data_IF_909154988474
#
_entry.id   IF_909154988474
#
_cell.length_a   1.000
_cell.length_b   1.000
_cell.length_c   1.000
_cell.angle_alpha   90.00
_cell.angle_beta   90.00
_cell.angle_gamma   90.00
#
_symmetry.space_group_name_H-M   'P 1'
#
loop_
_entity.id
_entity.type
_entity.pdbx_description
1 polymer ?
#
# COMPACT_ATOMS: atom_id res chain seq x y z
N UNK A 1 30.47 -3.41 -8.56
CA UNK A 1 30.43 -3.67 -7.08
C UNK A 1 29.73 -4.94 -6.52
N UNK A 2 28.49 -5.58 -7.31
CA UNK A 2 28.33 -6.98 -6.89
C UNK A 2 29.51 -8.16 -7.46
N UNK A 3 30.40 -8.38 -8.13
CA UNK A 3 31.50 -8.93 -7.70
C UNK A 3 32.33 -9.11 -6.70
N UNK A 4 32.90 -8.00 -5.84
CA UNK A 4 33.11 -7.73 -4.60
C UNK A 4 32.93 -8.92 -3.37
N UNK A 5 31.25 -8.58 -3.83
CA UNK A 5 30.28 -8.69 -2.38
C UNK A 5 30.59 -10.47 -2.42
N UNK A 6 30.05 -11.01 -3.85
CA UNK A 6 29.74 -12.23 -4.28
C UNK A 6 31.02 -12.77 -3.85
N UNK A 7 32.62 -12.48 -3.88
CA UNK A 7 33.60 -13.37 -3.99
C UNK A 7 33.69 -13.26 -2.24
N UNK A 8 33.49 -12.13 -1.73
CA UNK A 8 33.33 -12.65 -0.02
C UNK A 8 32.51 -13.48 0.86
N UNK A 9 31.11 -13.47 0.14
CA UNK A 9 29.74 -14.37 0.04
C UNK A 9 30.63 -15.74 -0.18
N UNK A 10 31.40 -16.19 -0.77
CA UNK A 10 31.80 -17.58 -1.54
C UNK A 10 32.76 -17.70 -0.24
N UNK A 11 33.73 -17.11 -0.26
CA UNK A 11 34.20 -17.51 0.75
C UNK A 11 34.05 -17.34 2.10
N UNK A 12 33.32 -16.67 2.86
CA UNK A 12 32.55 -17.14 3.75
C UNK A 12 31.65 -18.57 3.93
N UNK A 13 30.75 -18.99 3.10
CA UNK A 13 30.49 -20.25 2.74
C UNK A 13 31.64 -20.91 2.55
N UNK A 14 32.36 -21.44 2.05
CA UNK A 14 33.76 -22.26 1.95
C UNK A 14 34.29 -22.03 3.50
N UNK A 15 34.45 -21.00 4.17
CA UNK A 15 35.56 -21.18 5.42
C UNK A 15 34.27 -22.05 6.81
N UNK A 16 32.99 -21.57 6.65
CA UNK A 16 32.04 -22.23 7.40
C UNK A 16 31.44 -23.64 7.50
N UNK A 17 31.75 -23.47 5.68
CA UNK A 17 31.72 -25.05 5.73
C UNK A 17 32.66 -26.53 6.09
N UNK A 18 34.04 -25.32 6.05
CA UNK A 18 34.94 -26.09 6.46
C UNK A 18 35.49 -26.19 8.31
N UNK A 19 35.01 -25.54 8.24
CA UNK A 19 34.66 -25.15 10.07
C UNK A 19 33.84 -26.30 10.94
N UNK A 20 32.83 -26.10 10.29
CA UNK A 20 31.64 -27.08 10.98
C UNK A 20 30.20 -27.25 9.73
N UNK A 21 30.12 -28.04 9.46
CA UNK A 21 28.73 -28.34 8.40
C UNK A 21 27.71 -28.15 9.19
N UNK A 22 27.51 -28.46 10.41
CA UNK A 22 26.19 -28.37 11.19
C UNK A 22 25.83 -26.89 10.99
N UNK A 23 27.06 -26.26 11.73
CA UNK A 23 26.80 -24.69 11.76
C UNK A 23 26.51 -24.08 9.92
N UNK A 24 27.06 -24.54 9.11
CA UNK A 24 26.72 -23.83 7.56
C UNK A 24 25.60 -24.32 7.25
N UNK A 25 25.24 -25.67 7.82
CA UNK A 25 23.65 -25.90 7.60
C UNK A 25 23.03 -25.43 8.49
N UNK A 26 23.04 -25.36 9.56
CA UNK A 26 22.12 -24.26 10.69
C UNK A 26 21.36 -22.89 9.63
N UNK A 27 22.61 -22.32 9.24
CA UNK A 27 22.45 -21.09 8.48
C UNK A 27 21.77 -20.97 7.12
N UNK A 28 22.00 -21.91 6.35
CA UNK A 28 21.74 -22.51 5.39
C UNK A 28 20.62 -22.61 5.22
N UNK A 29 20.05 -23.40 5.66
CA UNK A 29 18.94 -24.10 5.97
C UNK A 29 17.47 -23.31 5.84
N UNK A 30 17.36 -21.70 6.83
CA UNK A 30 16.41 -21.11 6.73
C UNK A 30 15.90 -20.68 4.90
N UNK A 31 16.93 -20.32 4.01
CA UNK A 31 17.54 -20.07 3.11
C UNK A 31 16.69 -21.05 2.00
N UNK A 32 17.08 -22.32 2.36
CA UNK A 32 16.50 -23.86 1.71
C UNK A 32 14.98 -23.76 1.34
N UNK A 33 15.08 -23.15 3.09
CA UNK A 33 13.31 -23.77 3.17
C UNK A 33 12.53 -22.78 2.64
N UNK A 34 12.94 -21.04 2.85
CA UNK A 34 12.44 -20.14 1.97
C UNK A 34 11.77 -20.15 0.32
N UNK A 35 13.31 -20.29 -0.02
CA UNK A 35 13.09 -21.00 -1.30
C UNK A 35 12.29 -21.96 -2.12
N UNK A 36 12.37 -23.26 -1.16
CA UNK A 36 11.36 -24.19 -1.49
C UNK A 36 9.76 -24.06 -1.12
N UNK A 37 9.56 -23.21 -0.26
CA UNK A 37 8.14 -22.88 0.34
C UNK A 37 7.80 -21.53 -1.06
N UNK A 38 8.49 -20.86 -2.09
CA UNK A 38 8.62 -19.87 -2.71
C UNK A 38 8.89 -20.92 -4.30
N UNK A 39 9.28 -22.04 -4.35
CA UNK A 39 9.24 -22.75 -5.31
C UNK A 39 7.18 -23.63 -5.52
N UNK A 40 6.97 -23.87 -4.32
CA UNK A 40 5.81 -24.64 -4.06
C UNK A 40 4.90 -23.12 -4.16
N UNK A 41 4.62 -22.23 -4.82
CA UNK A 41 3.75 -21.55 -4.44
C UNK A 41 3.27 -21.11 -3.43
N UNK A 42 3.80 -21.54 -1.75
CA UNK A 42 2.94 -21.82 -0.49
C UNK A 42 3.29 -20.20 0.45
N UNK A 43 4.42 -19.45 -0.61
CA UNK A 43 4.77 -18.32 0.36
C UNK A 43 5.44 -17.27 -0.74
N UNK A 44 4.82 -16.30 -1.42
CA UNK A 44 5.64 -15.42 -2.40
C UNK A 44 6.71 -14.60 -1.62
N UNK A 45 8.29 -15.16 -2.60
CA UNK A 45 9.45 -14.70 -2.28
C UNK A 45 9.17 -12.72 -2.63
N UNK A 46 9.08 -11.99 -1.49
CA UNK A 46 8.26 -10.69 -1.45
C UNK A 46 9.73 -9.96 -0.06
N UNK A 47 9.62 -8.82 -0.57
CA UNK A 47 10.45 -8.00 0.24
C UNK A 47 10.64 -8.18 1.61
N UNK A 48 9.49 -8.06 2.08
CA UNK A 48 9.72 -9.03 3.54
C UNK A 48 10.68 -9.86 4.04
N UNK A 49 10.61 -10.89 2.72
CA UNK A 49 11.00 -12.25 3.25
C UNK A 49 12.56 -12.27 2.90
N UNK A 50 12.98 -10.79 2.16
CA UNK A 50 14.52 -10.79 2.05
C UNK A 50 15.28 -10.13 3.18
N UNK A 51 14.59 -9.51 3.80
CA UNK A 51 14.90 -8.70 5.38
C UNK A 51 14.84 -9.84 6.65
N UNK A 52 14.30 -10.77 6.11
CA UNK A 52 14.13 -11.84 7.23
C UNK A 52 15.94 -12.70 6.27
N UNK A 53 15.85 -12.99 5.55
CA UNK A 53 17.12 -13.65 5.36
C UNK A 53 18.32 -13.20 4.66
N UNK A 54 18.09 -11.66 5.21
CA UNK A 54 19.29 -10.65 4.67
C UNK A 54 20.76 -11.04 5.85
N UNK A 55 20.20 -11.16 7.70
CA UNK A 55 21.87 -11.29 8.03
C UNK A 55 22.36 -12.59 7.86
N UNK A 56 22.06 -14.00 7.00
CA UNK A 56 22.48 -15.35 6.35
C UNK A 56 23.59 -14.64 5.30
N UNK A 57 23.45 -14.11 4.31
CA UNK A 57 24.23 -13.54 3.28
C UNK A 57 25.45 -12.57 3.41
N UNK A 58 24.72 -11.78 4.91
CA UNK A 58 25.77 -10.99 5.49
C UNK A 58 26.75 -11.69 6.87
N UNK A 59 26.52 -12.35 7.29
CA UNK A 59 27.17 -13.23 7.95
C UNK A 59 28.25 -13.84 7.17
N UNK A 60 28.12 -14.39 5.93
CA UNK A 60 29.07 -15.06 5.30
C UNK A 60 30.25 -14.03 4.80
N UNK A 61 29.05 -12.63 4.25
CA UNK A 61 30.50 -11.61 3.89
C UNK A 61 31.05 -11.21 4.97
N UNK A 62 30.79 -11.12 5.94
CA UNK A 62 31.64 -10.44 7.03
C UNK A 62 32.61 -11.55 7.40
N UNK A 63 32.14 -13.12 7.52
CA UNK A 63 33.13 -14.24 7.66
C UNK A 63 34.45 -13.82 6.32
N UNK A 64 33.93 -13.70 5.45
CA UNK A 64 34.76 -14.03 3.89
C UNK A 64 35.62 -12.64 4.07
N UNK A 65 35.41 -11.76 4.54
CA UNK A 65 35.88 -10.00 4.64
C UNK A 65 36.76 -10.56 5.84
N UNK A 66 36.48 -10.91 6.88
CA UNK A 66 37.29 -11.01 8.59
C UNK A 66 38.82 -11.99 7.83
N UNK A 67 38.60 -13.35 6.92
CA UNK A 67 39.18 -13.80 6.62
C UNK A 67 40.76 -13.27 6.04
N UNK A 68 40.44 -12.69 4.51
CA UNK A 68 40.75 -11.84 4.29
C UNK A 68 41.89 -10.66 4.56
N UNK A 69 41.19 -9.79 5.46
CA UNK A 69 41.73 -8.94 6.46
C UNK A 69 42.88 -9.61 7.48
N UNK A 70 42.93 -10.79 8.08
CA UNK A 70 43.62 -11.49 8.72
C UNK A 70 45.13 -11.79 7.59
N UNK A 71 44.16 -11.85 6.36
CA UNK A 71 45.95 -12.24 5.74
C UNK A 71 46.94 -10.82 5.64
N UNK A 72 46.70 -9.72 6.05
CA UNK A 72 46.72 -8.46 6.07
C UNK A 72 47.59 -8.45 7.64
N UNK A 73 48.89 -8.25 8.07
CA UNK A 73 49.81 -8.15 9.10
C UNK A 73 49.36 -6.99 9.81
N UNK A 74 48.77 -7.53 11.00
CA UNK A 74 47.99 -6.70 11.91
C UNK A 74 48.74 -5.07 12.39
N UNK A 75 49.94 -4.81 11.72
CA UNK A 75 50.43 -3.39 11.74
C UNK A 75 49.84 -2.49 10.74
N UNK A 76 49.34 -3.17 10.14
CA UNK A 76 49.37 -2.62 8.64
C UNK A 76 47.85 -1.87 9.14
N UNK A 77 47.31 -0.50 8.66
CA UNK A 77 46.12 -0.06 8.63
C UNK A 77 45.17 -0.20 7.69
N UNK A 78 45.72 -1.20 6.31
CA UNK A 78 45.28 -1.05 5.40
C UNK A 78 44.51 -2.54 5.12
N UNK A 79 44.45 -3.34 6.42
CA UNK A 79 43.42 -4.15 7.26
C UNK A 79 42.16 -3.71 7.24
N UNK A 80 41.18 -2.07 7.22
CA UNK A 80 40.48 -1.75 7.47
C UNK A 80 39.46 -1.02 6.30
N UNK A 81 40.31 -0.92 5.07
CA UNK A 81 40.27 -0.20 3.79
C UNK A 81 39.33 -1.49 3.26
N UNK A 82 39.28 -2.88 3.42
CA UNK A 82 38.23 -3.60 3.05
C UNK A 82 36.99 -3.86 3.33
N UNK A 83 36.93 -3.61 4.78
CA UNK A 83 35.57 -3.37 5.23
C UNK A 83 34.75 -2.19 5.16
N UNK A 84 36.01 -1.21 5.25
CA UNK A 84 35.41 0.35 4.96
C UNK A 84 34.77 0.33 3.62
N UNK A 85 35.52 -0.02 2.62
CA UNK A 85 35.00 -0.64 1.27
C UNK A 85 33.53 -1.09 0.81
N UNK A 86 32.90 -2.24 1.50
CA UNK A 86 32.49 -3.15 1.45
C UNK A 86 31.11 -2.27 1.84
N UNK A 87 31.67 -1.28 2.98
CA UNK A 87 30.23 -0.98 3.83
C UNK A 87 29.98 0.51 3.26
N UNK A 88 30.96 1.29 2.37
CA UNK A 88 30.48 2.51 1.30
C UNK A 88 29.32 2.43 0.51
N UNK A 89 28.99 1.52 -0.08
CA UNK A 89 27.90 1.16 -0.84
C UNK A 89 26.53 1.39 0.09
N UNK A 90 25.99 0.47 0.89
CA UNK A 90 24.96 0.69 2.37
C UNK A 90 25.33 1.80 2.96
N UNK A 91 26.12 2.33 2.96
CA UNK A 91 26.09 3.56 4.11
C UNK A 91 25.92 4.57 3.03
N UNK A 92 26.38 4.96 1.74
CA UNK A 92 25.98 5.83 1.00
C UNK A 92 24.49 5.32 0.96
N UNK A 93 24.26 4.40 0.47
CA UNK A 93 22.95 4.25 0.03
C UNK A 93 21.74 4.80 1.15
N UNK A 94 21.62 4.10 2.18
CA UNK A 94 21.49 5.28 3.16
C UNK A 94 21.26 6.62 3.48
N UNK A 95 22.47 7.02 3.51
CA UNK A 95 22.27 8.35 3.44
C UNK A 95 22.00 9.33 2.31
N UNK A 96 21.72 8.55 1.47
CA UNK A 96 21.42 9.26 0.00
C UNK A 96 19.63 9.00 0.21
N UNK A 97 19.18 8.15 0.90
CA UNK A 97 17.52 8.06 1.09
C UNK A 97 17.11 8.80 2.74
N UNK A 98 18.16 8.95 3.07
CA UNK A 98 18.02 9.83 4.52
C UNK A 98 18.06 11.46 3.70
N UNK A 99 18.76 11.68 3.13
CA UNK A 99 19.09 13.12 2.73
C UNK A 99 17.51 13.35 1.50
N UNK A 100 17.55 12.24 0.92
CA UNK A 100 15.97 12.56 0.07
C UNK A 100 14.88 11.52 0.59
N UNK A 101 14.25 11.86 1.71
CA UNK A 101 12.90 11.04 1.98
C UNK A 101 12.56 11.10 1.16
N UNK A 102 12.23 11.39 0.03
CA UNK A 102 11.15 10.95 -1.11
C UNK A 102 11.37 9.94 -1.61
N UNK A 103 12.63 9.27 -2.09
CA UNK A 103 13.42 8.05 -2.25
C UNK A 103 13.44 7.18 -1.69
N UNK A 104 13.00 7.17 -0.15
CA UNK A 104 12.79 6.15 0.82
C UNK A 104 11.23 5.75 1.01
N UNK A 105 11.52 4.79 0.51
CA UNK A 105 10.08 4.10 0.22
C UNK A 105 9.49 4.35 -1.19
N UNK A 106 9.89 4.59 -1.97
CA UNK A 106 9.40 5.59 -3.34
C UNK A 106 7.79 4.94 -3.03
N UNK A 107 6.80 4.19 -3.41
CA UNK A 107 5.36 4.27 -3.44
C UNK A 107 4.95 3.83 -2.13
N UNK A 108 5.97 3.70 -1.01
CA UNK A 108 5.50 3.74 0.51
C UNK A 108 5.23 5.27 0.72
N UNK A 109 5.94 6.14 0.29
CA UNK A 109 5.68 7.85 0.27
C UNK A 109 4.44 7.92 0.19
N UNK A 110 3.48 7.91 1.75
CA UNK A 110 1.96 8.38 1.70
C UNK A 110 1.40 9.70 1.94
N UNK A 111 0.69 10.35 1.00
CA UNK A 111 0.31 11.73 0.89
C UNK A 111 -1.06 12.08 1.64
N UNK A 112 -1.24 10.74 2.43
CA UNK A 112 -2.85 10.83 3.06
C UNK A 112 -2.51 11.85 4.03
N UNK A 113 -2.02 12.06 4.80
CA UNK A 113 -1.67 13.71 5.50
C UNK A 113 -1.98 15.15 4.71
N UNK A 114 -1.51 14.93 3.73
CA UNK A 114 -2.13 16.27 2.66
C UNK A 114 -3.13 15.67 2.30
N UNK A 115 -3.75 14.90 1.75
CA UNK A 115 -4.89 14.58 0.46
C UNK A 115 -6.13 14.73 2.04
N UNK A 116 -6.15 14.48 3.61
CA UNK A 116 -7.09 14.40 4.46
C UNK A 116 -7.05 16.11 4.89
N UNK A 117 -6.19 16.63 4.83
CA UNK A 117 -5.94 18.11 5.20
C UNK A 117 -6.69 18.88 3.95
N UNK A 118 -6.00 18.25 2.60
CA UNK A 118 -7.03 19.20 1.84
C UNK A 118 -8.79 18.94 1.51
N UNK A 119 -9.21 17.63 1.99
CA UNK A 119 -10.20 17.50 2.26
C UNK A 119 -11.02 18.71 3.24
N UNK A 120 -10.18 19.05 4.68
CA UNK A 120 -10.36 19.50 5.82
C UNK A 120 -10.94 20.99 5.37
N UNK A 121 -9.58 21.13 4.40
CA UNK A 121 -9.76 23.27 4.36
C UNK A 121 -10.77 23.29 3.15
N UNK A 122 -11.44 22.24 2.48
CA UNK A 122 -11.83 22.44 1.46
C UNK A 122 -13.22 22.10 1.58
N UNK A 123 -13.79 21.41 3.05
CA UNK A 123 -15.25 21.01 3.37
C UNK A 123 -15.99 22.43 3.37
N UNK A 124 -17.24 21.98 3.54
CA UNK A 124 -18.22 22.67 3.61
C UNK A 124 -19.30 21.85 4.39
N UNK A 125 -20.24 22.68 5.33
CA UNK A 125 -21.32 22.16 5.49
C UNK A 125 -22.22 21.72 4.14
N UNK A 126 -22.85 20.30 4.86
CA UNK A 126 -23.74 19.85 4.00
C UNK A 126 -22.87 19.28 2.95
N UNK A 127 -21.43 18.81 2.79
CA UNK A 127 -20.62 18.40 2.25
C UNK A 127 -20.44 16.65 3.00
N UNK A 128 -20.59 15.42 2.29
CA UNK A 128 -20.02 14.23 2.72
C UNK A 128 -18.66 14.02 2.00
N UNK A 129 -18.01 13.09 2.86
CA UNK A 129 -16.43 12.94 2.94
C UNK A 129 -16.73 10.94 2.97
N UNK A 130 -16.18 10.50 1.88
CA UNK A 130 -16.02 8.85 1.80
C UNK A 130 -15.26 8.39 2.26
N UNK A 131 -14.73 7.44 3.08
CA UNK A 131 -13.01 7.10 3.07
C UNK A 131 -13.08 5.56 2.34
N UNK A 132 -12.13 5.41 1.51
CA UNK A 132 -12.18 3.78 1.38
C UNK A 132 -11.65 2.74 2.02
N UNK A 133 -12.27 1.70 2.28
CA UNK A 133 -11.47 0.86 2.91
C UNK A 133 -9.93 0.89 3.57
N UNK A 134 -8.95 0.67 1.80
CA UNK A 134 -7.67 0.98 1.76
C UNK A 134 -6.86 2.20 2.34
N UNK A 135 -7.69 3.43 2.90
CA UNK A 135 -7.20 4.59 3.28
C UNK A 135 -7.63 4.99 5.05
N UNK A 136 -9.01 3.75 5.48
CA UNK A 136 -9.59 3.86 6.55
C UNK A 136 -8.15 4.04 7.81
N UNK A 137 -7.23 3.43 7.95
CA UNK A 137 -6.70 3.49 8.90
C UNK A 137 -5.64 4.96 9.12
N UNK A 138 -5.72 5.40 7.73
CA UNK A 138 -5.08 6.91 7.88
C UNK A 138 -5.72 7.65 8.64
N UNK A 139 -6.88 7.65 8.10
CA UNK A 139 -8.20 8.21 8.55
C UNK A 139 -8.29 8.05 9.63
N UNK A 140 -8.90 7.09 10.55
CA UNK A 140 -8.65 6.56 12.00
C UNK A 140 -7.57 7.69 12.77
N UNK A 141 -6.27 7.82 12.25
CA UNK A 141 -5.56 8.38 12.78
C UNK A 141 -5.65 9.71 12.67
N UNK A 142 -5.50 10.22 11.70
CA UNK A 142 -5.50 11.70 10.84
C UNK A 142 -6.90 12.60 12.30
N UNK A 143 -7.67 11.84 12.06
CA UNK A 143 -8.78 12.32 12.28
C UNK A 143 -8.54 12.80 14.05
N UNK A 144 -7.52 12.66 14.57
CA UNK A 144 -7.88 12.44 16.24
C UNK A 144 -6.67 13.60 15.95
N UNK A 145 -5.70 12.88 15.36
CA UNK A 145 -4.17 14.25 15.24
C UNK A 145 -4.31 15.55 15.00
N UNK A 146 -5.51 15.50 14.10
CA UNK A 146 -5.18 16.91 13.51
C UNK A 146 -6.51 17.32 13.41
N UNK A 147 -7.69 16.71 14.20
CA UNK A 147 -8.76 17.26 14.57
C UNK A 147 -9.94 17.53 13.60
N UNK A 148 -9.93 16.56 12.22
CA UNK A 148 -10.70 16.71 10.89
C UNK A 148 -11.87 17.27 11.45
N UNK A 149 -12.33 18.44 10.58
CA UNK A 149 -13.60 18.65 11.11
C UNK A 149 -15.30 18.63 10.03
N UNK A 150 -14.66 17.17 9.80
CA UNK A 150 -15.64 16.19 9.08
C UNK A 150 -15.56 15.10 9.40
N UNK A 151 -16.57 14.64 9.51
CA UNK A 151 -16.76 13.24 10.12
C UNK A 151 -17.29 12.21 8.74
N UNK A 152 -16.18 11.22 8.07
CA UNK A 152 -16.52 10.35 7.22
C UNK A 152 -16.82 9.07 7.28
N UNK A 153 -17.35 8.99 6.10
CA UNK A 153 -18.60 7.36 6.31
C UNK A 153 -17.43 6.85 5.21
N UNK A 154 -16.63 5.88 6.69
CA UNK A 154 -15.63 4.63 6.02
C UNK A 154 -16.58 3.75 5.16
N UNK A 155 -16.22 3.27 3.81
CA UNK A 155 -16.58 2.41 2.97
C UNK A 155 -15.75 0.65 3.52
N UNK A 156 -16.44 -0.13 4.12
CA UNK A 156 -15.54 -1.22 5.01
C UNK A 156 -14.74 -2.36 3.76
N UNK A 157 -13.65 -2.91 4.21
CA UNK A 157 -13.38 -4.05 3.22
C UNK A 157 -14.40 -5.32 3.47
N UNK A 158 -15.46 -5.63 2.71
CA UNK A 158 -15.67 -7.03 2.40
C UNK A 158 -15.82 -7.56 1.08
N UNK A 159 -14.66 -7.25 0.35
CA UNK A 159 -13.74 -8.62 -0.72
C UNK A 159 -14.07 -9.27 -0.43
N UNK A 160 -13.61 -10.17 0.29
CA UNK A 160 -13.45 -11.61 1.37
C UNK A 160 -14.98 -12.61 1.41
N UNK A 161 -15.97 -11.51 1.83
CA UNK A 161 -17.55 -11.69 2.07
C UNK A 161 -18.00 -11.77 0.50
N UNK A 162 -17.98 -11.83 -0.24
CA UNK A 162 -18.71 -11.61 -1.50
C UNK A 162 -18.09 -11.70 -3.16
N UNK A 163 -18.83 -12.30 -3.78
CA UNK A 163 -18.73 -13.53 -4.83
C UNK A 163 -18.65 -12.69 -6.13
N UNK A 164 -19.21 -11.54 -6.12
CA UNK A 164 -19.17 -10.67 -7.34
C UNK A 164 -19.23 -9.12 -6.99
N UNK A 165 -18.63 -7.82 -7.98
CA UNK A 165 -18.47 -6.52 -8.12
C UNK A 165 -20.01 -6.35 -7.75
N UNK A 166 -21.45 -6.94 -8.11
CA UNK A 166 -22.74 -6.87 -7.83
C UNK A 166 -23.30 -6.86 -6.46
N UNK A 167 -22.68 -7.87 -6.09
CA UNK A 167 -23.02 -8.14 -4.52
C UNK A 167 -21.89 -6.91 -3.85
N UNK A 168 -20.87 -6.76 -3.93
CA UNK A 168 -20.14 -5.59 -3.30
C UNK A 168 -20.94 -4.72 -3.45
N UNK A 169 -21.55 -3.80 -4.81
CA UNK A 169 -21.64 -2.75 -4.61
C UNK A 169 -23.02 -2.82 -3.82
N UNK A 170 -24.03 -3.93 -4.61
CA UNK A 170 -25.37 -3.89 -3.33
C UNK A 170 -25.22 -3.94 -1.81
N UNK A 171 -23.96 -4.29 -1.63
CA UNK A 171 -23.63 -4.11 -0.10
C UNK A 171 -23.53 -2.97 0.36
N UNK A 172 -22.60 -1.81 -0.82
CA UNK A 172 -22.27 -0.60 -0.31
C UNK A 172 -23.19 0.49 -0.20
N UNK A 173 -24.34 -0.40 -1.34
CA UNK A 173 -25.42 0.43 -1.44
C UNK A 173 -26.33 1.47 -0.75
N UNK A 174 -26.27 0.88 0.76
CA UNK A 174 -26.80 1.70 1.96
C UNK A 174 -25.97 2.72 2.61
N UNK A 175 -24.84 2.71 2.66
CA UNK A 175 -24.01 3.74 2.75
C UNK A 175 -23.66 4.72 1.52
N UNK A 176 -23.84 4.50 -0.10
CA UNK A 176 -23.92 5.44 -0.90
C UNK A 176 -25.10 6.34 -0.86
N UNK A 177 -26.50 5.47 -0.01
CA UNK A 177 -27.52 6.19 -0.67
C UNK A 177 -27.59 7.45 0.42
N UNK A 178 -26.49 7.69 1.38
CA UNK A 178 -26.49 8.93 2.05
C UNK A 178 -25.97 10.11 1.46
N UNK A 179 -25.27 9.68 0.30
CA UNK A 179 -24.74 10.66 -0.50
C UNK A 179 -26.07 11.48 -1.35
N UNK A 180 -27.03 10.86 -1.69
CA UNK A 180 -28.60 11.46 -2.84
C UNK A 180 -28.95 12.87 -2.42
N UNK A 181 -28.49 13.14 -1.26
CA UNK A 181 -29.18 14.89 -1.10
C UNK A 181 -28.27 15.63 -0.38
N UNK A 182 -26.52 15.16 -1.00
CA UNK A 182 -25.86 16.34 -0.49
C UNK A 182 -24.93 16.78 -1.98
N UNK A 183 -24.77 17.79 -1.90
CA UNK A 183 -24.66 18.44 -2.93
C UNK A 183 -22.82 18.44 -3.54
N UNK A 184 -22.33 17.94 -2.44
CA UNK A 184 -20.53 17.40 -3.15
C UNK A 184 -20.48 16.47 -1.91
N UNK A 185 -19.48 15.30 -2.56
CA UNK A 185 -19.12 14.12 -2.22
C UNK A 185 -17.74 14.03 -2.37
N UNK A 186 -17.30 13.99 -1.23
CA UNK A 186 -15.81 13.66 -1.55
C UNK A 186 -15.24 12.19 -1.36
N UNK A 187 -14.52 11.62 -2.48
CA UNK A 187 -13.98 10.15 -1.75
C UNK A 187 -12.89 10.16 -2.01
N UNK A 188 -11.89 9.75 -0.79
CA UNK A 188 -10.92 9.18 -0.82
C UNK A 188 -10.38 7.92 -1.09
N UNK A 189 -9.33 7.54 -1.68
CA UNK A 189 -8.61 6.09 -1.92
C UNK A 189 -7.24 6.53 -2.26
N UNK A 190 -6.82 4.74 -1.60
CA UNK A 190 -5.19 5.20 -2.25
C UNK A 190 -5.17 4.43 -3.66
N UNK A 191 -4.71 5.25 -4.91
CA UNK A 191 -4.29 4.46 -6.33
C UNK A 191 -3.68 3.16 -6.40
N UNK A 192 -2.74 2.74 -5.69
CA UNK A 192 -1.73 1.79 -5.60
C UNK A 192 -1.80 0.85 -4.77
N UNK A 193 -2.81 0.97 -3.91
CA UNK A 193 -2.82 -0.47 -2.84
C UNK A 193 -4.57 -1.42 -3.53
N UNK A 194 -3.18 -1.98 -4.97
CA UNK A 194 -3.71 -2.83 -5.52
C UNK A 194 -3.04 -4.43 -4.87
N UNK A 195 -1.89 -4.13 -3.90
CA UNK A 195 -1.27 -4.79 -3.78
C UNK A 195 -1.97 -5.85 -3.02
N UNK A 196 -1.81 -7.21 -2.99
CA UNK A 196 -2.80 -8.10 -2.09
C UNK A 196 -1.87 -8.37 -0.37
N UNK A 197 -2.03 -7.03 -0.24
CA UNK A 197 -1.39 -7.26 1.26
C UNK A 197 -2.61 -7.98 2.41
N UNK A 198 -2.81 -9.44 2.15
CA UNK A 198 -3.50 -10.03 2.94
C UNK A 198 -4.11 -10.50 2.53
N UNK A 199 -4.22 -10.34 1.26
CA UNK A 199 -5.05 -11.46 0.30
C UNK A 199 -4.31 -12.75 -0.89
N UNK A 200 -4.62 -13.68 -0.80
CA UNK A 200 -3.84 -14.77 -1.58
C UNK A 200 -3.86 -14.26 -3.06
N UNK A 201 -2.79 -14.30 -3.63
CA UNK A 201 -2.50 -13.81 -5.14
C UNK A 201 -3.45 -14.16 -6.10
N UNK A 202 -4.74 -12.73 -7.26
CA UNK A 202 -5.26 -12.63 -7.35
C UNK A 202 -6.85 -13.43 -6.53
N UNK A 203 -6.90 -13.65 -5.73
CA UNK A 203 -8.37 -13.92 -4.69
C UNK A 203 -8.72 -12.33 -3.83
N UNK A 204 -10.06 -12.50 -4.29
CA UNK A 204 -11.02 -12.68 -5.10
C UNK A 204 -10.55 -12.08 -6.14
N UNK A 205 -11.05 -12.65 -7.67
CA UNK A 205 -10.67 -12.85 -8.93
C UNK A 205 -11.20 -11.59 -9.68
N UNK A 206 -12.60 -11.43 -9.24
CA UNK A 206 -13.40 -10.33 -9.24
C UNK A 206 -12.94 -8.85 -8.89
N UNK A 207 -12.59 -9.05 -7.65
CA UNK A 207 -11.91 -7.62 -7.32
C UNK A 207 -10.63 -7.29 -8.08
N UNK A 208 -10.15 -8.02 -8.38
CA UNK A 208 -8.64 -7.32 -9.45
C UNK A 208 -8.96 -7.34 -11.03
N UNK A 209 -10.28 -7.71 -11.36
CA UNK A 209 -11.01 -6.68 -12.27
C UNK A 209 -10.79 -4.81 -12.93
N UNK A 210 -10.35 -4.69 -13.53
CA UNK A 210 -9.68 -2.94 -14.11
C UNK A 210 -11.14 -2.44 -13.01
N UNK A 211 -12.25 -2.73 -13.26
CA UNK A 211 -13.10 -2.19 -13.12
C UNK A 211 -14.08 -2.53 -11.57
N UNK A 212 -13.40 -2.74 -10.89
CA UNK A 212 -13.78 -3.31 -9.38
C UNK A 212 -12.23 -2.31 -8.58
N UNK A 213 -11.26 -2.49 -8.95
CA UNK A 213 -9.98 -2.32 -8.65
C UNK A 213 -9.53 -0.89 -7.90
N UNK A 214 -8.61 -1.05 -7.21
CA UNK A 214 -9.01 0.40 -6.35
C UNK A 214 -9.93 1.42 -5.80
N UNK A 215 -11.11 1.03 -5.75
CA UNK A 215 -12.27 1.49 -5.19
C UNK A 215 -12.64 2.03 -6.38
N UNK A 216 -12.39 1.67 -7.75
CA UNK A 216 -12.88 2.22 -8.67
C UNK A 216 -14.71 1.75 -9.16
N UNK A 217 -15.19 0.42 -8.50
CA UNK A 217 -16.65 0.54 -8.24
C UNK A 217 -17.38 1.22 -7.76
N UNK A 218 -17.34 1.60 -6.27
CA UNK A 218 -18.08 2.43 -5.62
C UNK A 218 -17.54 4.10 -6.07
N UNK A 219 -17.00 4.13 -6.53
CA UNK A 219 -16.37 5.67 -7.41
C UNK A 219 -17.36 5.78 -8.50
N UNK A 220 -16.94 5.12 -9.31
CA UNK A 220 -18.48 4.71 -10.39
C UNK A 220 -19.64 5.03 -10.02
N UNK A 221 -20.13 4.80 -8.79
CA UNK A 221 -21.14 4.68 -8.39
C UNK A 221 -21.61 6.10 -7.72
N UNK A 222 -21.44 6.80 -7.30
CA UNK A 222 -20.52 7.92 -6.84
C UNK A 222 -20.86 9.09 -8.20
N UNK A 223 -20.03 8.59 -9.01
CA UNK A 223 -19.82 9.71 -10.36
C UNK A 223 -21.55 9.17 -11.25
N UNK A 224 -21.87 8.73 -11.00
CA UNK A 224 -23.11 8.29 -11.34
C UNK A 224 -24.21 9.40 -11.02
N UNK A 225 -24.02 10.07 -9.94
CA UNK A 225 -24.77 11.13 -9.14
C UNK A 225 -24.54 12.56 -10.03
N UNK A 226 -23.50 12.94 -10.89
CA UNK A 226 -22.89 14.07 -10.89
C UNK A 226 -21.74 14.44 -11.38
N UNK A 227 -20.90 15.32 -11.87
CA UNK A 227 -19.73 15.93 -11.93
C UNK A 227 -18.92 15.38 -11.50
N UNK A 228 -17.77 14.48 -12.07
CA UNK A 228 -16.84 14.44 -11.15
C UNK A 228 -15.15 15.21 -11.28
N UNK A 229 -14.77 15.61 -10.65
CA UNK A 229 -13.25 16.14 -10.72
C UNK A 229 -12.41 15.73 -9.58
N UNK A 230 -10.85 15.69 -10.19
CA UNK A 230 -9.74 15.04 -9.43
C UNK A 230 -9.43 16.67 -8.60
N UNK A 231 -9.70 16.83 -7.29
CA UNK A 231 -9.19 17.93 -6.46
C UNK A 231 -8.05 17.49 -5.63
N UNK A 232 -7.69 16.36 -5.66
CA UNK A 232 -5.97 16.11 -4.95
C UNK A 232 -5.35 15.10 -5.38
N UNK A 233 -3.93 15.26 -6.24
CA UNK A 233 -3.38 13.96 -6.88
C UNK A 233 -2.08 14.07 -5.95
N UNK A 234 -2.11 13.38 -4.96
CA UNK A 234 -0.63 12.82 -4.77
C UNK A 234 0.17 11.74 -5.17
N UNK A 235 1.12 11.33 -4.38
CA UNK A 235 2.00 10.19 -5.28
C UNK A 235 1.25 8.73 -5.26
N UNK A 236 0.41 8.30 -3.82
CA UNK A 236 -0.18 7.29 -3.56
C UNK A 236 -1.52 7.31 -3.60
N UNK A 237 -2.36 8.81 -3.01
CA UNK A 237 -3.57 8.73 -3.04
C UNK A 237 -4.30 9.75 -4.10
N UNK A 238 -5.78 9.50 -4.49
CA UNK A 238 -6.52 10.29 -4.81
C UNK A 238 -7.71 10.65 -4.15
N UNK A 239 -7.91 12.23 -4.12
CA UNK A 239 -9.15 12.77 -3.71
C UNK A 239 -10.09 13.12 -4.69
N UNK A 240 -11.16 12.42 -5.27
CA UNK A 240 -12.38 13.29 -5.83
C UNK A 240 -13.41 13.87 -5.51
N UNK A 241 -13.50 14.76 -6.21
CA UNK A 241 -14.63 15.51 -5.45
C UNK A 241 -16.29 15.59 -6.56
N UNK A 242 -17.24 14.78 -6.49
CA UNK A 242 -18.12 14.92 -7.39
C UNK A 242 -19.26 16.19 -6.96
N UNK A 243 -19.89 16.46 -7.58
CA UNK A 243 -20.93 17.73 -7.92
C UNK A 243 -22.19 17.03 -7.95
N UNK A 244 -23.04 16.85 -7.36
CA UNK A 244 -24.34 16.13 -7.78
C UNK A 244 -24.80 17.24 -8.35
N UNK A 245 -25.33 16.65 -9.90
CA UNK A 245 -26.55 17.70 -10.31
C UNK A 245 -28.12 17.69 -9.64
N UNK A 246 -28.16 18.52 -9.35
CA UNK A 246 -30.19 18.83 -8.74
C UNK A 246 -30.93 17.99 -9.95
N UNK A 247 -31.02 16.85 -9.52
CA UNK A 247 -32.07 16.07 -10.20
C UNK A 247 -33.44 16.72 -10.46
N UNK A 248 -33.75 17.24 -11.23
CA UNK A 248 -35.12 17.86 -11.94
C UNK A 248 -36.45 17.22 -11.04
N UNK A 249 -36.99 18.12 -9.91
CA UNK A 249 -37.70 17.63 -9.37
C UNK A 249 -38.87 16.93 -10.14
N UNK A 250 -39.36 15.91 -10.18
CA UNK A 250 -40.26 15.69 -11.24
C UNK A 250 -41.58 15.86 -10.42
N UNK A 251 -42.37 17.37 -10.43
CA UNK A 251 -43.12 18.07 -10.27
C UNK A 251 -44.05 17.57 -10.75
N UNK A 252 -44.85 16.00 -9.91
CA UNK A 252 -46.16 15.14 -9.99
C UNK A 252 -47.18 15.75 -10.04
N UNK A 253 -47.45 16.08 -10.91
CA UNK A 253 -48.58 17.18 -11.28
C UNK A 253 -49.66 16.92 -10.28
N UNK A 254 -50.43 17.86 -9.56
CA UNK A 254 -51.37 17.49 -8.48
C UNK A 254 -52.78 16.69 -9.59
N UNK A 255 -52.76 15.92 -8.67
CA UNK A 255 -53.88 14.68 -9.49
C UNK A 255 -55.24 15.58 -9.29
N UNK A 256 -55.78 16.28 -10.45
CA UNK A 256 -57.07 16.67 -10.45
C UNK A 256 -58.18 15.62 -9.88
N UNK A 257 -58.74 15.33 -8.60
CA UNK A 257 -59.60 15.08 -8.09
C UNK A 257 -61.03 15.05 -9.19
N UNK A 258 -61.58 13.70 -10.03
CA UNK A 258 -62.79 13.99 -10.62
C UNK A 258 -63.84 14.01 -10.11
N UNK A 259 -64.42 14.91 -9.95
CA UNK A 259 -65.60 15.84 -9.26
C UNK A 259 -66.79 15.03 -10.57
N UNK A 260 -67.54 13.97 -9.84
CA UNK A 260 -67.99 12.96 -10.33
C UNK A 260 -69.45 13.95 -11.09
N UNK A 261 -70.89 12.86 -12.20
CA UNK A 261 -71.49 13.18 -12.28
C UNK A 261 -72.90 13.64 -11.49
N UNK A 262 -73.43 14.51 -11.33
CA UNK A 262 -74.65 15.26 -10.59
C UNK A 262 -75.68 14.38 -11.42
N UNK A 263 -76.70 13.41 -11.25
CA UNK A 263 -78.10 13.15 -12.19
C UNK A 263 -79.17 14.08 -12.01
#
# INVERSE_FOLDING_TARGET
MGLIWLFFWGIGMLLFYRKSLKVFLALLFPLLLTLLATLLDLYPFMERMLVFLAPIPILFIAKGCQHCTHLIPARFSARYVLPALLLLWPVWGSANQLAKPHHLGSYKNSNYREALLHINEHYREGDIVYVYWNIAHAYAYYRHAYQLGYTAVELGDIKNQVNSRHEYLTYLQPHLEKARNKKRIWFIHERFLTLNIGDFDDQPPWYHEMGTKAGAAPLGALAAMGSESVAYLGSNVRVILVEVQDQPQTSIPPTRSQTGPRQ
#
